data_IF_856838898552
#
_entry.id   IF_856838898552
#
_cell.length_a   1.000
_cell.length_b   1.000
_cell.length_c   1.000
_cell.angle_alpha   90.00
_cell.angle_beta   90.00
_cell.angle_gamma   90.00
#
_symmetry.space_group_name_H-M   'P 1'
#
loop_
_entity.id
_entity.type
_entity.pdbx_description
1 polymer ?
#
# COMPACT_ATOMS: atom_id res chain seq x y z
N UNK A 1 9.75 -12.99 12.63
CA UNK A 1 8.91 -13.17 12.39
C UNK A 1 7.76 -11.71 12.50
N UNK A 2 6.70 -11.29 11.73
CA UNK A 2 6.38 -10.04 11.63
C UNK A 2 5.17 -9.93 13.16
N UNK A 3 5.74 -9.21 13.65
CA UNK A 3 4.29 -8.65 15.16
C UNK A 3 3.00 -8.23 14.30
N UNK A 4 1.64 -9.04 14.63
CA UNK A 4 0.49 -9.02 14.24
C UNK A 4 -0.14 -7.56 14.87
N UNK A 5 0.33 -6.76 15.85
CA UNK A 5 -0.27 -5.83 16.56
C UNK A 5 0.50 -4.46 15.56
N UNK A 6 1.80 -4.28 15.39
CA UNK A 6 2.44 -3.79 14.97
C UNK A 6 2.94 -3.63 13.73
N UNK A 7 2.79 -4.88 13.33
CA UNK A 7 3.55 -4.86 11.52
C UNK A 7 2.47 -6.05 10.73
N UNK A 8 1.14 -5.67 10.95
CA UNK A 8 -0.20 -6.57 10.49
C UNK A 8 -0.60 -6.22 9.03
N UNK A 9 0.25 -4.58 8.65
CA UNK A 9 -1.00 -4.05 7.53
C UNK A 9 0.50 -3.75 6.80
N UNK A 10 1.89 -3.29 6.57
CA UNK A 10 2.58 -3.07 5.78
C UNK A 10 3.83 -2.71 6.48
N UNK A 11 4.58 -2.41 5.44
CA UNK A 11 6.16 -1.60 5.78
C UNK A 11 6.59 -0.53 4.83
N UNK A 12 7.16 0.24 5.15
CA UNK A 12 8.04 1.60 4.27
C UNK A 12 9.39 1.95 4.85
N UNK A 13 10.42 1.49 3.89
CA UNK A 13 11.77 2.27 3.70
C UNK A 13 11.85 3.47 3.83
N UNK A 14 12.08 4.26 5.02
CA UNK A 14 11.81 5.78 5.06
C UNK A 14 13.57 6.40 5.10
N UNK A 15 14.01 6.79 4.19
CA UNK A 15 15.39 7.11 4.05
C UNK A 15 14.93 8.65 4.39
N UNK A 16 16.28 9.29 5.48
CA UNK A 16 16.35 10.92 5.58
C UNK A 16 17.99 10.90 5.89
N UNK A 17 18.47 12.08 5.35
CA UNK A 17 19.70 12.22 5.53
C UNK A 17 19.93 11.61 7.39
N UNK A 18 19.31 11.79 8.40
CA UNK A 18 19.72 11.17 9.67
C UNK A 18 19.80 9.28 9.57
N UNK A 19 19.70 8.90 8.82
CA UNK A 19 19.62 7.80 8.47
C UNK A 19 17.99 6.89 7.56
N UNK A 20 18.01 5.91 7.47
CA UNK A 20 17.45 4.73 6.85
C UNK A 20 16.40 3.81 8.15
N UNK A 21 15.50 4.44 8.00
CA UNK A 21 14.46 3.12 9.24
C UNK A 21 13.79 2.45 8.55
N UNK A 22 12.95 1.11 8.47
CA UNK A 22 11.68 0.95 8.32
C UNK A 22 10.60 1.30 9.24
N UNK A 23 9.53 1.62 8.97
CA UNK A 23 8.22 1.65 9.57
C UNK A 23 7.73 0.57 9.45
N UNK A 24 6.71 0.20 9.90
CA UNK A 24 5.82 -0.46 9.88
C UNK A 24 4.35 0.10 10.66
N UNK A 25 3.19 -0.60 9.71
CA UNK A 25 1.87 -0.52 10.15
C UNK A 25 0.89 -1.81 10.46
N UNK A 26 0.25 -1.57 11.56
CA UNK A 26 -0.54 -2.34 12.21
C UNK A 26 -2.18 -2.30 12.75
N UNK A 27 -2.63 -2.64 13.07
CA UNK A 27 -3.78 -1.95 13.88
C UNK A 27 -3.57 -1.44 15.25
N UNK A 28 -2.05 -1.85 15.99
CA UNK A 28 -2.18 -1.37 17.09
C UNK A 28 -1.03 -0.02 16.71
N UNK A 29 -0.74 -0.26 15.97
CA UNK A 29 -0.17 1.73 15.27
C UNK A 29 -1.07 2.90 14.87
N UNK A 30 -2.32 2.84 15.03
CA UNK A 30 -3.44 3.48 14.80
C UNK A 30 -3.60 4.47 15.95
N UNK A 31 -3.16 5.78 15.73
CA UNK A 31 -2.86 6.29 16.71
C UNK A 31 -4.23 6.79 17.46
N UNK A 32 -4.55 6.95 18.88
CA UNK A 32 -6.15 6.98 19.18
C UNK A 32 -6.72 8.29 18.54
N UNK A 33 -6.53 9.08 18.58
CA UNK A 33 -6.62 10.46 17.99
C UNK A 33 -7.48 10.27 16.57
N UNK A 34 -7.35 9.41 16.22
CA UNK A 34 -7.41 8.46 14.49
C UNK A 34 -8.36 7.75 14.82
N UNK A 35 -8.13 6.79 15.65
CA UNK A 35 -9.50 5.89 16.43
C UNK A 35 -10.80 6.50 16.54
N UNK A 36 -10.72 7.23 17.42
CA UNK A 36 -11.80 7.97 17.98
C UNK A 36 -12.88 8.83 17.04
N UNK A 37 -12.37 8.98 15.96
CA UNK A 37 -12.52 9.67 14.88
C UNK A 37 -13.22 8.77 13.74
N UNK A 38 -12.88 7.41 13.77
CA UNK A 38 -13.34 6.27 13.16
C UNK A 38 -12.52 5.77 12.36
N UNK A 39 -11.16 6.46 12.23
CA UNK A 39 -9.87 5.45 11.34
C UNK A 39 -9.50 4.75 11.92
N UNK A 40 -10.29 3.40 12.08
CA UNK A 40 -9.79 2.43 12.61
C UNK A 40 -8.91 0.89 12.39
N UNK A 41 -8.69 1.34 10.28
CA UNK A 41 -7.66 0.56 9.71
C UNK A 41 -6.89 1.53 9.25
N UNK A 42 -5.45 1.05 9.42
CA UNK A 42 -4.67 1.58 8.69
C UNK A 42 -3.85 0.45 7.22
N UNK A 43 -3.94 0.96 6.37
CA UNK A 43 -2.98 0.07 5.07
C UNK A 43 -2.09 -0.01 5.16
N UNK A 44 -1.13 -0.50 4.06
CA UNK A 44 0.81 -0.64 3.69
C UNK A 44 1.29 0.89 3.16
N UNK A 45 2.13 1.46 4.13
CA UNK A 45 2.41 2.63 4.30
C UNK A 45 3.30 2.80 2.97
N UNK A 46 3.18 4.14 2.50
CA UNK A 46 4.61 5.06 1.51
C UNK A 46 5.63 5.43 2.00
N UNK A 47 6.53 5.28 1.49
CA UNK A 47 7.89 5.87 1.50
C UNK A 47 8.35 6.64 0.54
N UNK A 48 8.75 8.41 0.36
CA UNK A 48 9.62 8.51 -0.99
C UNK A 48 9.74 10.40 -0.83
N UNK A 49 10.85 10.53 -1.42
CA UNK A 49 11.71 11.77 -1.16
C UNK A 49 11.65 12.03 0.37
N UNK A 50 11.76 11.10 1.40
CA UNK A 50 12.22 11.32 2.77
C UNK A 50 10.61 11.62 3.57
N UNK A 51 9.75 11.61 3.12
CA UNK A 51 8.26 11.77 3.53
C UNK A 51 7.96 9.94 3.91
N UNK A 52 6.56 10.17 4.66
CA UNK A 52 6.43 9.15 4.72
C UNK A 52 5.12 8.97 4.84
N UNK A 53 3.51 8.16 4.68
CA UNK A 53 2.31 7.94 4.20
C UNK A 53 1.74 6.95 4.83
N UNK A 54 0.87 7.32 5.62
CA UNK A 54 0.13 5.70 6.48
C UNK A 54 -1.36 6.41 5.65
N UNK A 55 -2.18 5.30 4.87
CA UNK A 55 -3.47 5.24 4.52
C UNK A 55 -3.90 4.74 5.44
N UNK A 56 -5.30 5.63 5.51
CA UNK A 56 -6.53 4.65 6.72
C UNK A 56 -7.75 5.10 5.81
N UNK A 57 -8.48 4.04 6.80
CA UNK A 57 -9.55 3.65 6.21
C UNK A 57 -11.18 3.99 7.04
N UNK A 58 -12.29 4.43 7.25
CA UNK A 58 -13.29 4.46 8.00
C UNK A 58 -14.13 2.89 7.34
N UNK A 59 -15.19 2.79 8.24
CA UNK A 59 -16.34 1.59 8.07
C UNK A 59 -17.09 2.18 7.20
N UNK A 60 -17.66 3.59 7.56
CA UNK A 60 -18.97 4.34 6.99
C UNK A 60 -19.05 4.66 5.90
N UNK A 61 -18.18 4.56 5.00
CA UNK A 61 -18.16 5.30 3.21
C UNK A 61 -17.48 6.55 3.22
N UNK A 62 -17.04 6.69 4.83
CA UNK A 62 -16.36 8.54 4.57
C UNK A 62 -15.28 8.63 3.39
N UNK A 63 -14.75 9.57 3.99
CA UNK A 63 -13.25 9.68 2.85
C UNK A 63 -12.39 8.84 3.07
N UNK A 64 -11.12 8.93 2.18
CA UNK A 64 -9.62 8.59 2.66
C UNK A 64 -8.73 9.17 3.30
N UNK A 65 -8.30 8.90 4.12
CA UNK A 65 -7.09 9.95 4.75
C UNK A 65 -5.82 9.86 4.40
N UNK A 66 -5.11 10.12 4.35
CA UNK A 66 -3.22 9.96 3.95
C UNK A 66 -2.71 10.43 5.35
N UNK A 67 -2.24 10.30 6.37
CA UNK A 67 -1.32 11.04 7.20
C UNK A 67 0.56 11.08 6.86
N UNK A 68 0.61 12.02 7.03
CA UNK A 68 2.25 11.83 6.15
C UNK A 68 3.03 12.76 7.08
N UNK A 69 4.20 12.27 7.08
CA UNK A 69 5.41 12.41 7.86
C UNK A 69 6.15 13.42 7.37
N UNK A 70 6.64 14.64 7.35
CA UNK A 70 7.49 15.51 6.83
C UNK A 70 8.74 14.76 6.76
N UNK A 71 9.97 14.84 5.94
CA UNK A 71 11.60 15.15 6.64
C UNK A 71 11.94 15.60 7.99
N UNK A 72 11.30 16.42 8.19
CA UNK A 72 11.44 17.23 9.56
C UNK A 72 10.47 16.46 11.06
N UNK A 73 9.89 15.88 10.68
CA UNK A 73 9.18 15.29 11.79
C UNK A 73 7.17 15.30 11.82
N UNK A 74 7.19 16.09 11.10
CA UNK A 74 5.88 17.13 11.60
C UNK A 74 5.39 16.10 11.10
N UNK A 75 3.92 16.11 11.08
CA UNK A 75 2.65 15.40 10.65
C UNK A 75 1.75 16.53 10.38
N UNK A 76 0.99 15.98 8.90
CA UNK A 76 -0.01 16.44 8.71
C UNK A 76 -1.00 15.64 8.16
N UNK A 77 -2.40 15.94 7.92
CA UNK A 77 -4.23 14.55 7.53
C UNK A 77 -4.02 15.47 6.26
N UNK A 78 -4.22 14.47 5.28
CA UNK A 78 -4.71 14.78 4.29
C UNK A 78 -5.77 13.90 3.31
N UNK A 79 -6.99 14.20 3.35
CA UNK A 79 -8.44 13.97 3.42
C UNK A 79 -8.50 13.91 1.67
N UNK A 80 -8.75 12.41 0.78
CA UNK A 80 -9.55 12.81 -0.15
C UNK A 80 -11.46 12.45 0.17
N UNK A 81 -12.05 13.45 -0.36
CA UNK A 81 -13.87 12.90 -0.29
C UNK A 81 -13.93 11.92 -1.50
N UNK A 82 -14.27 10.75 -1.03
CA UNK A 82 -14.59 9.92 -2.17
C UNK A 82 -15.42 10.32 -3.35
N UNK A 83 -14.86 9.82 -4.63
CA UNK A 83 -16.07 9.97 -5.95
C UNK A 83 -16.61 8.64 -5.65
N UNK A 84 -18.46 9.90 -6.46
CA UNK A 84 -19.51 8.24 -6.55
C UNK A 84 -19.61 6.84 -6.77
N UNK A 85 -18.43 6.66 -7.47
CA UNK A 85 -17.64 5.22 -8.26
C UNK A 85 -16.74 4.78 -7.18
N UNK A 86 -15.88 5.55 -6.46
CA UNK A 86 -15.28 5.24 -5.55
C UNK A 86 -15.11 4.07 -4.37
N UNK A 87 -14.56 2.87 -4.61
CA UNK A 87 -14.20 2.24 -3.13
C UNK A 87 -13.92 2.66 -2.30
N UNK A 88 -14.35 2.09 -0.95
CA UNK A 88 -14.29 3.14 0.64
C UNK A 88 -12.71 2.87 0.68
N UNK A 89 -12.16 1.64 0.81
CA UNK A 89 -10.85 1.05 1.20
C UNK A 89 -9.99 1.91 0.99
N UNK A 90 -8.54 2.45 1.33
CA UNK A 90 -7.89 2.86 1.33
C UNK A 90 -6.19 1.76 1.49
N UNK A 91 -6.54 0.72 0.97
CA UNK A 91 -5.27 -0.29 1.17
C UNK A 91 -3.89 0.11 1.40
N UNK A 92 -3.69 0.95 0.49
CA UNK A 92 -2.05 1.01 0.50
C UNK A 92 -1.38 3.19 0.00
N UNK A 93 -0.31 2.77 0.08
CA UNK A 93 0.09 4.21 -0.28
C UNK A 93 1.66 4.20 -1.43
N UNK A 94 1.41 4.57 -2.57
CA UNK A 94 3.17 3.92 -3.17
C UNK A 94 3.21 5.29 -3.87
N UNK A 95 4.69 6.14 -3.24
CA UNK A 95 4.97 6.72 -3.84
C UNK A 95 5.55 6.65 -4.89
N UNK A 96 5.57 7.82 -6.52
CA UNK A 96 5.92 7.96 -7.15
C UNK A 96 7.94 8.25 -7.00
N UNK A 97 8.51 7.95 -7.74
CA UNK A 97 10.00 7.98 -7.41
C UNK A 97 10.54 9.45 -8.10
N UNK A 98 9.43 10.19 -8.96
CA UNK A 98 9.79 11.68 -8.71
C UNK A 98 8.97 12.47 -7.45
N UNK A 99 8.28 12.01 -6.52
CA UNK A 99 8.14 12.21 -5.55
C UNK A 99 6.18 13.28 -5.46
N UNK A 100 6.16 13.27 -6.98
CA UNK A 100 5.08 14.29 -6.95
C UNK A 100 3.60 13.20 -7.04
N UNK A 101 3.51 12.24 -7.11
CA UNK A 101 2.16 11.22 -7.13
C UNK A 101 2.29 10.17 -6.12
N UNK A 102 1.25 9.78 -6.12
CA UNK A 102 0.93 8.68 -4.61
C UNK A 102 -0.15 7.65 -5.47
N UNK A 103 -0.20 6.44 -5.91
CA UNK A 103 -0.64 5.70 -5.85
C UNK A 103 -1.59 5.12 -4.51
N UNK A 104 -2.80 4.98 -5.02
CA UNK A 104 -3.32 4.15 -3.92
C UNK A 104 -4.37 3.14 -4.36
N UNK A 105 -4.71 2.04 -3.33
CA UNK A 105 -5.84 0.78 -4.13
C UNK A 105 -7.41 0.94 -3.44
N UNK A 106 -7.96 0.02 -3.64
CA UNK A 106 -9.41 -0.16 -3.72
C UNK A 106 -9.52 -1.17 -2.77
N UNK A 107 -10.32 -1.82 -2.37
CA UNK A 107 -10.85 -3.28 -1.99
C UNK A 107 -11.40 -3.73 -3.28
N UNK A 108 -11.28 -5.24 -3.42
CA UNK A 108 -12.76 -5.85 -3.58
C UNK A 108 -11.47 -6.13 -5.41
N UNK A 109 -12.76 -7.14 -6.62
CA UNK A 109 -12.28 -6.96 -7.85
C UNK A 109 -12.04 -5.28 -8.62
N UNK A 110 -10.98 -4.96 -9.01
CA UNK A 110 -10.66 -3.79 -9.33
C UNK A 110 -10.03 -3.74 -11.22
N UNK A 111 -10.18 -2.98 -11.90
CA UNK A 111 -9.63 -2.73 -13.09
C UNK A 111 -8.64 -1.34 -13.12
N UNK A 112 -8.19 -1.09 -11.83
CA UNK A 112 -7.58 0.06 -12.00
C UNK A 112 -6.94 0.55 -10.68
N UNK A 113 -5.82 1.60 -10.23
CA UNK A 113 -5.48 1.87 -9.29
C UNK A 113 -5.87 3.76 -9.40
N UNK A 114 -5.95 4.25 -8.00
CA UNK A 114 -5.89 5.23 -8.22
C UNK A 114 -4.60 6.49 -8.19
N UNK A 115 -4.42 7.75 -8.26
CA UNK A 115 -3.44 8.29 -8.52
C UNK A 115 -3.95 9.55 -8.30
N UNK A 116 -2.83 10.14 -7.11
CA UNK A 116 -3.31 11.49 -6.24
C UNK A 116 -2.29 12.09 -6.75
N UNK A 117 -1.86 13.44 -6.58
CA UNK A 117 -0.96 14.15 -6.17
C UNK A 117 0.06 14.07 -4.72
N UNK A 118 0.99 14.12 -4.85
CA UNK A 118 1.73 13.55 -3.64
C UNK A 118 1.55 14.56 -2.43
N UNK A 119 0.41 13.98 -1.31
CA UNK A 119 0.51 14.82 -0.14
C UNK A 119 1.86 15.60 0.55
N UNK A 120 1.75 16.58 1.03
CA UNK A 120 2.83 17.06 1.51
C UNK A 120 4.23 17.92 0.32
N UNK A 121 3.70 17.03 -0.94
CA UNK A 121 5.26 17.36 -1.98
C UNK A 121 4.21 18.50 -3.11
N UNK A 122 3.70 17.59 -3.63
CA UNK A 122 2.73 18.11 -4.89
C UNK A 122 1.34 18.75 -4.41
N UNK A 123 0.65 18.68 -2.98
CA UNK A 123 -0.51 18.62 -2.94
C UNK A 123 -0.13 19.42 -1.37
N UNK A 124 0.30 21.02 -0.92
CA UNK A 124 0.81 20.80 0.59
C UNK A 124 -0.09 21.81 1.24
N UNK A 125 -1.47 21.48 1.03
CA UNK A 125 -2.35 22.49 2.04
C UNK A 125 -3.19 21.04 2.59
N UNK A 126 -3.21 20.62 3.56
CA UNK A 126 -4.04 19.68 4.81
C UNK A 126 -5.29 19.93 4.54
N UNK A 127 -5.88 21.33 4.59
CA UNK A 127 -7.29 22.26 4.97
C UNK A 127 -7.90 21.30 3.86
N UNK A 128 -7.47 21.72 2.03
CA UNK A 128 -8.06 20.99 1.08
C UNK A 128 -8.34 19.84 1.03
N UNK A 129 -9.63 19.82 -0.06
CA UNK A 129 -9.44 18.34 -0.38
C UNK A 129 -8.69 18.07 -1.37
N UNK A 130 -7.70 16.48 -0.84
CA UNK A 130 -6.81 16.01 -2.19
C UNK A 130 -7.40 15.57 -3.17
N UNK A 131 -7.17 16.05 -4.27
CA UNK A 131 -8.14 15.16 -5.24
C UNK A 131 -7.35 14.15 -5.82
N UNK A 132 -8.41 13.62 -6.84
CA UNK A 132 -8.09 12.52 -7.76
C UNK A 132 -7.89 13.13 -8.87
N UNK A 133 -6.69 12.45 -9.46
CA UNK A 133 -5.89 13.17 -10.37
C UNK A 133 -6.00 12.49 -11.50
N UNK A 134 -5.60 10.76 -11.52
CA UNK A 134 -5.62 10.29 -12.92
C UNK A 134 -6.15 8.32 -12.32
N UNK A 135 -6.14 7.57 -13.28
CA UNK A 135 -5.55 6.23 -12.81
C UNK A 135 -4.99 5.96 -13.28
N UNK A 136 -4.26 4.47 -12.76
CA UNK A 136 -3.53 3.15 -13.82
C UNK A 136 -4.38 2.62 -13.74
N UNK A 137 -4.57 2.49 -15.46
CA UNK A 137 -6.00 1.83 -15.99
C UNK A 137 -5.74 0.07 -16.38
N UNK A 138 -5.91 -0.81 -15.37
CA UNK A 138 -5.13 -2.38 -15.79
C UNK A 138 -5.61 -3.01 -16.72
N UNK A 139 -5.24 -3.94 -17.17
CA UNK A 139 -5.46 -4.59 -18.62
C UNK A 139 -6.23 -5.33 -18.39
N UNK A 140 -6.27 -6.55 -17.65
CA UNK A 140 -7.14 -7.37 -16.27
C UNK A 140 -7.26 -6.95 -15.24
N UNK A 141 -8.39 -7.58 -14.32
CA UNK A 141 -9.09 -7.41 -13.11
C UNK A 141 -7.75 -7.85 -12.47
N UNK A 142 -7.28 -7.23 -10.86
CA UNK A 142 -7.25 -7.24 -9.73
C UNK A 142 -7.67 -7.86 -8.72
N UNK A 143 -7.40 -8.26 -7.79
CA UNK A 143 -8.26 -8.59 -6.57
C UNK A 143 -7.54 -7.97 -5.26
N UNK A 144 -7.87 -7.65 -4.43
CA UNK A 144 -7.75 -6.90 -2.84
C UNK A 144 -6.34 -6.81 -2.98
N UNK A 145 -5.43 -5.98 -3.56
CA UNK A 145 -4.41 -5.56 -3.41
C UNK A 145 -3.91 -4.43 -2.37
N UNK A 146 -3.39 -5.42 -1.45
CA UNK A 146 -3.13 -4.68 0.07
C UNK A 146 -1.96 -3.71 0.04
N UNK A 147 -0.99 -3.92 -1.12
CA UNK A 147 0.02 -2.90 -1.35
C UNK A 147 0.77 -3.37 -2.48
N UNK A 148 1.32 -1.64 -2.77
CA UNK A 148 2.22 -1.48 -3.80
C UNK A 148 3.34 -1.19 -4.13
N UNK A 149 4.46 -1.00 -4.27
CA UNK A 149 5.75 -0.60 -4.65
C UNK A 149 6.26 0.12 -6.00
N UNK A 150 7.03 1.33 -6.26
CA UNK A 150 7.77 1.56 -7.70
C UNK A 150 8.99 0.44 -7.62
N UNK A 151 9.40 0.07 -8.20
CA UNK A 151 10.70 -0.58 -8.39
C UNK A 151 11.35 0.47 -9.47
N UNK A 152 10.61 0.98 -10.26
CA UNK A 152 11.01 2.19 -11.44
C UNK A 152 9.65 3.05 -11.98
N UNK A 153 10.52 4.27 -12.63
CA UNK A 153 9.47 4.77 -13.07
C UNK A 153 8.43 4.42 -13.86
N UNK A 154 8.05 3.38 -14.75
CA UNK A 154 7.30 2.38 -15.25
C UNK A 154 7.13 1.01 -15.15
N UNK A 155 7.20 1.02 -13.62
CA UNK A 155 7.10 -0.53 -12.79
C UNK A 155 6.78 -0.39 -11.66
N UNK A 156 5.47 -1.22 -11.27
CA UNK A 156 4.64 -1.35 -9.91
C UNK A 156 5.42 -2.99 -9.50
N UNK A 157 5.62 -3.37 -8.47
CA UNK A 157 5.18 -4.37 -7.95
C UNK A 157 4.24 -4.57 -6.96
N UNK A 158 3.25 -5.13 -6.92
CA UNK A 158 2.29 -5.45 -5.83
C UNK A 158 1.86 -6.76 -5.16
N UNK A 159 1.45 -6.74 -3.85
CA UNK A 159 0.83 -8.03 -3.40
C UNK A 159 -0.71 -7.64 -3.45
N UNK A 160 -1.35 -8.67 -3.91
CA UNK A 160 -2.91 -9.08 -3.41
C UNK A 160 -2.90 -10.27 -2.26
N UNK A 161 -4.21 -10.11 -1.52
CA UNK A 161 -4.41 -10.72 -1.00
C UNK A 161 -5.64 -11.63 -1.39
N UNK A 162 -5.44 -11.89 -2.65
CA UNK A 162 -6.83 -12.78 -3.36
C UNK A 162 -7.07 -14.02 -3.07
N UNK A 163 -8.33 -14.61 -2.37
CA UNK A 163 -8.57 -15.94 -1.43
C UNK A 163 -8.95 -16.88 -2.40
N UNK A 164 -9.17 -16.31 -3.58
CA UNK A 164 -9.59 -17.38 -4.70
C UNK A 164 -8.82 -18.03 -5.50
N UNK A 165 -8.28 -17.37 -6.02
CA UNK A 165 -6.97 -17.60 -7.02
C UNK A 165 -8.07 -17.41 -8.16
N UNK A 166 -9.24 -17.05 -8.58
CA UNK A 166 -9.78 -17.28 -10.16
C UNK A 166 -9.54 -16.01 -10.89
N UNK A 167 -8.60 -15.32 -10.76
CA UNK A 167 -7.95 -14.94 -11.87
C UNK A 167 -6.82 -14.43 -11.99
N UNK A 168 -5.53 -15.46 -11.49
CA UNK A 168 -4.56 -15.39 -11.60
C UNK A 168 -4.08 -17.29 -11.42
N UNK A 169 -4.99 -17.89 -10.99
CA UNK A 169 -4.86 -19.53 -10.77
C UNK A 169 -4.04 -19.95 -9.37
N UNK A 170 -3.81 -18.79 -8.94
CA UNK A 170 -3.55 -18.98 -7.72
C UNK A 170 -3.24 -17.90 -6.49
N UNK A 171 -3.38 -18.18 -5.21
CA UNK A 171 -3.81 -17.51 -4.13
C UNK A 171 -2.41 -16.75 -3.79
N UNK A 172 -3.07 -15.46 -3.33
CA UNK A 172 -1.99 -14.41 -2.39
C UNK A 172 -1.09 -14.10 -3.68
N UNK A 173 -1.34 -14.11 -4.87
CA UNK A 173 -0.31 -13.77 -5.98
C UNK A 173 0.60 -12.21 -5.84
N UNK A 174 1.81 -12.34 -5.61
CA UNK A 174 2.75 -11.38 -6.49
C UNK A 174 2.74 -10.71 -7.50
N UNK A 175 2.37 -9.56 -8.09
CA UNK A 175 1.80 -9.50 -9.25
C UNK A 175 2.72 -7.97 -9.82
N UNK A 176 3.82 -7.85 -11.19
CA UNK A 176 4.07 -6.38 -11.66
C UNK A 176 2.87 -6.07 -12.48
N UNK A 177 3.21 -4.94 -12.46
CA UNK A 177 2.53 -3.60 -13.09
C UNK A 177 3.50 -2.62 -13.87
N UNK A 178 3.69 -3.20 -15.13
CA UNK A 178 4.64 -2.35 -16.37
C UNK A 178 3.63 -1.31 -17.18
N UNK A 179 3.92 -0.20 -16.55
CA UNK A 179 3.00 1.02 -17.04
C UNK A 179 3.39 1.46 -18.02
N UNK A 180 2.89 2.39 -18.83
CA UNK A 180 2.92 2.53 -20.67
C UNK A 180 3.44 3.77 -20.65
N UNK A 181 3.47 4.86 -19.44
CA UNK A 181 4.73 5.79 -19.18
C UNK A 181 4.24 5.92 -17.57
N UNK A 182 5.15 7.33 -17.05
CA UNK A 182 5.18 7.27 -15.21
C UNK A 182 3.75 7.70 -14.97
N UNK A 183 3.59 7.53 -13.90
CA UNK A 183 2.20 8.07 -13.32
C UNK A 183 2.29 9.84 -13.48
N UNK A 184 1.02 10.49 -13.57
CA UNK A 184 0.67 11.69 -13.80
C UNK A 184 -0.71 12.26 -13.60
N UNK A 185 -0.58 13.62 -13.91
CA UNK A 185 -2.31 14.27 -14.59
C UNK A 185 -3.06 13.64 -15.42
N UNK A 186 -3.13 12.46 -15.98
CA UNK A 186 -3.68 11.70 -17.04
C UNK A 186 -3.37 10.41 -16.78
N UNK A 187 -4.47 9.47 -17.18
CA UNK A 187 -4.82 8.24 -16.95
C UNK A 187 -3.77 7.25 -18.10
N UNK A 188 -2.71 6.12 -17.37
CA UNK A 188 -1.55 5.05 -17.85
C UNK A 188 -2.21 3.92 -17.71
N UNK A 189 -2.10 2.89 -19.10
CA UNK A 189 -2.34 2.24 -18.97
C UNK A 189 -1.10 0.86 -18.22
N UNK A 190 -1.38 -0.03 -17.15
CA UNK A 190 -0.80 -0.80 -16.68
C UNK A 190 -1.13 -2.29 -17.24
N UNK A 191 -0.13 -3.08 -17.74
CA UNK A 191 -0.17 -4.58 -17.89
C UNK A 191 0.37 -5.44 -16.57
N UNK A 192 -0.69 -6.06 -16.36
CA UNK A 192 -0.70 -7.00 -14.95
C UNK A 192 0.03 -8.27 -15.63
N UNK A 193 1.28 -8.81 -14.78
CA UNK A 193 2.12 -9.81 -15.00
C UNK A 193 2.32 -10.55 -13.68
N UNK A 194 1.50 -11.64 -13.78
CA UNK A 194 1.84 -12.89 -12.35
C UNK A 194 3.55 -13.24 -12.33
N UNK A 195 4.11 -12.45 -11.22
CA UNK A 195 5.29 -13.18 -11.07
C UNK A 195 5.29 -14.32 -10.54
N UNK A 196 4.39 -14.87 -9.27
CA UNK A 196 4.10 -16.11 -8.70
C UNK A 196 3.11 -16.26 -7.46
N UNK A 197 3.08 -17.17 -6.87
CA UNK A 197 2.37 -17.14 -5.71
C UNK A 197 3.26 -16.45 -4.37
N UNK A 198 2.82 -16.14 -3.66
CA UNK A 198 3.53 -15.57 -2.60
C UNK A 198 4.11 -17.10 -1.48
N UNK A 199 4.73 -16.89 -0.95
CA UNK A 199 4.98 -18.22 -0.24
C UNK A 199 4.52 -18.10 1.30
N UNK A 200 3.20 -19.34 1.04
CA UNK A 200 2.73 -19.77 2.57
C UNK A 200 2.66 -20.63 3.19
N UNK A 201 3.93 -20.16 4.38
CA UNK A 201 4.43 -21.38 5.18
C UNK A 201 4.04 -20.88 6.74
N UNK A 202 3.24 -22.17 7.55
CA UNK A 202 2.97 -22.07 8.85
C UNK A 202 2.58 -23.35 9.09
N UNK A 203 3.05 -23.20 10.90
CA UNK A 203 2.82 -24.34 11.61
C UNK A 203 1.34 -24.83 11.49
N UNK A 204 0.40 -23.29 11.63
CA UNK A 204 -1.14 -23.45 11.11
C UNK A 204 -2.05 -23.81 9.87
N UNK A 205 -3.20 -24.44 9.81
CA UNK A 205 -3.79 -24.24 8.87
C UNK A 205 -4.87 -23.26 8.86
N UNK A 206 -5.03 -22.80 7.61
CA UNK A 206 -6.77 -21.76 7.41
C UNK A 206 -5.94 -20.87 6.27
N UNK A 207 -6.31 -19.56 6.28
CA UNK A 207 -6.43 -18.62 5.63
C UNK A 207 -5.36 -17.59 5.55
N UNK A 208 -4.03 -17.62 4.55
CA UNK A 208 -3.07 -16.74 5.49
C UNK A 208 -3.65 -15.12 4.86
N UNK A 209 -3.12 -13.70 5.35
CA UNK A 209 -3.21 -12.63 4.58
C UNK A 209 -1.95 -12.38 4.10
N UNK A 210 -2.15 -12.02 2.76
CA UNK A 210 -0.88 -10.62 2.39
C UNK A 210 -1.13 -9.59 2.47
N UNK A 211 -0.35 -8.84 3.18
CA UNK A 211 -0.39 -7.55 3.67
C UNK A 211 0.69 -6.33 2.41
N UNK A 212 1.14 -5.81 3.41
CA UNK A 212 1.88 -4.73 2.78
C UNK A 212 3.31 -5.08 2.27
N UNK A 213 4.06 -4.14 1.09
CA UNK A 213 5.00 -4.75 0.00
C UNK A 213 6.03 -3.86 0.54
N UNK A 214 7.06 -3.35 0.34
CA UNK A 214 8.04 -1.94 0.13
C UNK A 214 9.19 -2.87 -0.77
N UNK A 215 10.40 -2.33 -1.75
CA UNK A 215 11.00 -2.05 -2.46
C UNK A 215 12.18 -1.28 -1.83
N UNK A 216 12.95 -1.94 -1.27
CA UNK A 216 14.22 -1.34 -1.17
C UNK A 216 15.49 -0.75 -2.50
N UNK A 217 14.88 0.19 -2.78
CA UNK A 217 15.99 0.43 -3.91
C UNK A 217 17.64 0.53 -3.76
N UNK A 218 17.87 0.63 -2.65
CA UNK A 218 19.67 0.97 -2.06
C UNK A 218 19.87 -0.63 -2.56
N UNK A 219 19.48 -1.81 -2.33
CA UNK A 219 20.20 -3.15 -2.41
C UNK A 219 19.10 -4.31 -3.21
N UNK A 220 17.62 -3.39 -4.08
CA UNK A 220 17.26 -3.95 -4.64
C UNK A 220 16.51 -5.30 -3.71
N UNK A 221 16.31 -5.21 -2.42
CA UNK A 221 15.43 -6.15 -1.84
C UNK A 221 14.01 -5.73 -1.57
N UNK A 222 12.91 -6.77 -1.92
CA UNK A 222 11.44 -6.64 -2.20
C UNK A 222 11.02 -7.27 -0.96
N UNK A 223 10.45 -6.69 -0.22
CA UNK A 223 9.98 -7.03 1.33
C UNK A 223 8.25 -7.24 1.29
N UNK A 224 7.60 -8.61 1.59
CA UNK A 224 6.61 -8.62 1.61
C UNK A 224 5.51 -9.12 3.14
N UNK A 225 4.99 -8.54 3.16
CA UNK A 225 4.31 -9.25 5.00
C UNK A 225 3.31 -10.46 4.42
N UNK A 226 3.35 -11.49 5.02
CA UNK A 226 2.55 -12.63 5.06
C UNK A 226 1.65 -12.97 6.48
N UNK A 227 0.76 -12.88 6.98
CA UNK A 227 0.31 -13.22 7.90
C UNK A 227 -0.17 -14.49 7.97
N UNK A 228 0.40 -15.42 9.04
CA UNK A 228 -0.15 -17.04 9.93
C UNK A 228 -1.33 -17.17 10.09
N UNK A 229 -2.21 -18.23 9.35
CA UNK A 229 -3.95 -18.47 9.66
C UNK A 229 -3.88 -18.49 11.22
N UNK A 230 -5.24 -18.45 11.38
CA UNK A 230 -5.59 -18.62 12.95
C UNK A 230 -4.83 -18.01 13.98
N UNK A 231 -4.58 -18.90 15.23
CA UNK A 231 -3.52 -18.58 16.28
C UNK A 231 -2.11 -18.31 15.94
N UNK A 232 -1.54 -18.98 14.64
CA UNK A 232 0.10 -18.51 14.38
C UNK A 232 -0.05 -17.30 13.50
N UNK A 233 -1.21 -16.25 13.61
CA UNK A 233 -0.70 -15.02 13.37
C UNK A 233 -0.11 -13.96 14.44
N UNK A 234 -0.25 -14.59 15.63
CA UNK A 234 0.49 -14.19 16.67
C UNK A 234 2.05 -14.47 16.89
N UNK A 235 2.37 -15.40 16.55
CA UNK A 235 3.91 -15.57 16.36
C UNK A 235 4.36 -16.51 15.34
N UNK A 236 3.55 -16.55 14.12
CA UNK A 236 4.30 -16.94 12.97
C UNK A 236 4.31 -16.92 11.59
N UNK A 237 3.83 -15.36 11.66
CA UNK A 237 3.66 -14.53 10.36
C UNK A 237 5.14 -13.95 10.03
N UNK A 238 5.02 -13.92 9.05
CA UNK A 238 6.22 -13.69 8.14
C UNK A 238 6.59 -12.51 7.14
N UNK A 239 7.70 -11.67 7.07
CA UNK A 239 8.22 -11.13 5.99
C UNK A 239 9.08 -12.08 5.46
N UNK A 240 8.79 -11.86 4.13
CA UNK A 240 9.65 -12.35 2.94
C UNK A 240 10.41 -11.49 2.27
N UNK A 241 11.65 -12.08 1.82
CA UNK A 241 12.71 -11.27 1.30
C UNK A 241 12.84 -11.91 0.27
N UNK A 242 12.82 -11.13 -1.42
CA UNK A 242 12.97 -11.47 -2.63
C UNK A 242 14.35 -10.60 -3.09
N UNK A 243 14.95 -10.99 -3.69
CA UNK A 243 16.22 -10.16 -4.39
C UNK A 243 16.46 -11.05 -5.68
N UNK A 244 17.06 -10.34 -6.25
CA UNK A 244 17.05 -10.89 -7.97
C UNK A 244 18.56 -11.62 -7.72
#
# INVERSE_FOLDING_TARGET
MARPLDESQGLAVVERPSGTVVKYTGIGTVPPSLATRGWNHVGDPGAGHGYYVEPYQRDDRGAKLFRVEAPDGTWAEYQHALESWEANNNSFAAVSPDGRWMVAGEWGTMDRLLVHPMPGIAHTDPAANLPYASSVRLDRPVRDIQGCDFVSATQLVCSSDDPEGSLFGVTKPLLQVDLAAPVGGSDVTGTVTLLGQLPLESGCSGEFEAEGIDYDERDGTLRVVVLSPGICVVFDSKTWRFRR
#
